data_IF_873184550609
#
_entry.id   IF_873184550609
#
_cell.length_a   1.000
_cell.length_b   1.000
_cell.length_c   1.000
_cell.angle_alpha   90.00
_cell.angle_beta   90.00
_cell.angle_gamma   90.00
#
_symmetry.space_group_name_H-M   'P 1'
#
loop_
_entity.id
_entity.type
_entity.pdbx_description
1 polymer ?
#
# COMPACT_ATOMS: atom_id res chain seq x y z
N UNK A 1 23.28 7.82 -6.96
CA UNK A 1 24.60 6.55 -7.28
C UNK A 1 23.42 5.40 -8.09
N UNK A 2 24.84 4.93 -8.94
CA UNK A 2 24.21 3.67 -9.86
C UNK A 2 24.99 2.67 -8.99
N UNK A 3 23.94 1.60 -8.78
CA UNK A 3 24.03 0.00 -8.32
C UNK A 3 24.63 -0.81 -9.23
N UNK A 4 25.68 -0.99 -8.57
CA UNK A 4 26.92 -2.64 -8.84
C UNK A 4 26.38 -3.61 -8.59
N UNK A 5 25.84 -4.59 -9.57
CA UNK A 5 25.35 -5.67 -8.58
C UNK A 5 26.66 -6.87 -9.13
N UNK A 6 27.01 -7.43 -7.79
CA UNK A 6 28.36 -8.34 -8.14
C UNK A 6 28.02 -9.66 -8.20
N UNK A 7 27.83 -10.37 -9.33
CA UNK A 7 26.79 -11.69 -9.49
C UNK A 7 28.77 -12.38 -9.74
N UNK A 8 29.05 -12.36 -10.25
CA UNK A 8 30.42 -12.71 -10.50
C UNK A 8 31.03 -13.55 -9.41
N UNK A 9 30.66 -13.44 -8.01
CA UNK A 9 31.62 -13.56 -6.64
C UNK A 9 30.82 -15.11 -6.31
N UNK A 10 30.21 -15.93 -6.61
CA UNK A 10 29.14 -17.16 -6.12
C UNK A 10 31.05 -18.12 -6.15
N UNK A 11 32.01 -17.60 -5.46
CA UNK A 11 32.89 -18.96 -4.91
C UNK A 11 33.44 -19.20 -3.58
N UNK A 12 31.73 -19.04 -3.04
CA UNK A 12 32.23 -18.93 -0.83
C UNK A 12 32.70 -20.59 -0.99
N UNK A 13 31.97 -21.37 -1.65
CA UNK A 13 32.34 -22.89 -1.42
C UNK A 13 33.51 -23.21 -1.81
N UNK A 14 34.51 -23.02 -2.70
CA UNK A 14 35.74 -22.89 -3.31
C UNK A 14 36.77 -22.68 -2.36
N UNK A 15 36.12 -21.33 -2.12
CA UNK A 15 37.21 -20.14 -1.09
C UNK A 15 37.12 -21.19 0.34
N UNK A 16 35.99 -21.70 1.00
CA UNK A 16 35.88 -21.99 2.25
C UNK A 16 36.86 -23.68 2.38
N UNK A 17 36.75 -24.32 0.99
CA UNK A 17 37.42 -25.65 1.49
C UNK A 17 39.13 -24.76 1.08
N UNK A 18 39.32 -24.27 0.56
CA UNK A 18 40.58 -24.03 0.27
C UNK A 18 41.03 -23.38 1.43
N UNK A 19 40.24 -22.57 2.55
CA UNK A 19 40.68 -21.97 3.72
C UNK A 19 40.90 -22.75 4.79
N UNK A 20 39.97 -24.13 4.47
CA UNK A 20 39.80 -25.11 5.37
C UNK A 20 41.48 -26.26 5.27
N UNK A 21 41.95 -26.39 3.96
CA UNK A 21 42.58 -27.09 3.86
C UNK A 21 44.10 -26.32 4.16
N UNK A 22 44.47 -24.99 3.83
CA UNK A 22 45.30 -24.16 4.39
C UNK A 22 45.35 -23.62 5.85
N UNK A 23 44.10 -23.81 6.75
CA UNK A 23 44.17 -23.97 8.10
C UNK A 23 45.05 -25.40 8.46
N UNK A 24 44.34 -26.14 8.02
CA UNK A 24 45.02 -28.15 8.70
C UNK A 24 46.85 -28.28 7.93
N UNK A 25 46.94 -28.17 6.73
CA UNK A 25 48.42 -27.91 6.45
C UNK A 25 48.62 -26.78 7.69
N UNK A 26 48.77 -25.80 7.86
CA UNK A 26 49.26 -24.86 8.85
C UNK A 26 49.14 -25.50 10.27
N UNK A 27 48.24 -26.41 10.80
CA UNK A 27 48.01 -27.13 12.01
C UNK A 27 49.35 -28.00 11.73
N UNK A 28 49.95 -28.63 10.81
CA UNK A 28 50.37 -29.83 10.57
C UNK A 28 51.66 -29.04 10.29
N UNK A 29 52.14 -27.78 10.10
CA UNK A 29 53.19 -27.18 10.53
C UNK A 29 53.69 -26.88 11.73
N UNK A 30 52.75 -26.49 12.57
CA UNK A 30 53.36 -26.37 13.92
C UNK A 30 53.89 -27.53 14.29
N UNK A 31 52.40 -28.51 14.41
CA UNK A 31 52.89 -30.22 14.96
C UNK A 31 54.61 -30.56 14.88
N UNK A 32 54.75 -30.59 13.35
CA UNK A 32 56.38 -30.72 12.91
C UNK A 32 57.06 -30.11 13.37
N UNK A 33 57.29 -28.79 13.15
CA UNK A 33 57.80 -27.92 13.76
C UNK A 33 58.32 -27.82 15.06
N UNK A 34 57.12 -28.55 15.85
CA UNK A 34 57.88 -28.29 16.99
C UNK A 34 58.12 -29.45 17.32
N UNK A 35 58.55 -30.70 16.98
CA UNK A 35 59.30 -31.44 17.08
C UNK A 35 60.94 -31.78 16.18
N UNK A 36 60.69 -31.06 14.70
CA UNK A 36 61.78 -30.91 14.10
C UNK A 36 62.27 -29.63 13.42
N UNK A 37 62.04 -28.84 13.59
CA UNK A 37 62.15 -27.48 12.82
C UNK A 37 61.46 -26.38 13.29
N UNK A 38 62.16 -25.44 14.70
CA UNK A 38 61.89 -24.25 15.27
C UNK A 38 61.14 -23.00 14.33
N UNK A 39 61.75 -22.73 13.30
CA UNK A 39 61.16 -21.76 12.19
C UNK A 39 59.97 -22.19 11.74
N UNK A 40 59.99 -23.39 11.67
CA UNK A 40 58.41 -23.51 10.93
C UNK A 40 57.20 -23.86 11.82
N UNK A 41 57.47 -24.14 13.07
CA UNK A 41 56.57 -23.86 14.30
C UNK A 41 56.13 -22.19 14.39
N UNK A 42 57.20 -21.52 14.31
CA UNK A 42 56.63 -19.96 14.42
C UNK A 42 55.55 -19.66 13.27
N UNK A 43 55.82 -19.96 12.04
CA UNK A 43 54.84 -19.95 10.37
C UNK A 43 53.79 -20.56 10.89
N UNK A 44 53.21 -21.64 11.30
CA UNK A 44 52.42 -22.08 11.66
C UNK A 44 51.43 -21.62 12.53
N UNK A 45 52.08 -20.85 13.75
CA UNK A 45 51.33 -20.70 14.97
C UNK A 45 50.68 -18.84 14.39
N UNK A 46 51.75 -18.19 13.54
CA UNK A 46 51.23 -16.97 13.18
C UNK A 46 50.06 -16.89 12.09
N UNK A 47 50.31 -18.43 10.82
CA UNK A 47 49.37 -18.58 10.24
C UNK A 47 47.88 -18.90 10.86
N UNK A 48 48.01 -19.74 12.07
CA UNK A 48 46.62 -20.10 12.57
C UNK A 48 45.64 -18.83 13.50
N UNK A 49 47.03 -17.82 13.76
CA UNK A 49 46.11 -16.60 14.58
C UNK A 49 45.70 -15.72 13.88
N UNK A 50 46.04 -15.60 12.58
CA UNK A 50 45.21 -14.76 11.58
C UNK A 50 44.91 -15.55 10.34
N UNK A 51 45.02 -16.71 10.42
CA UNK A 51 43.98 -17.65 9.20
C UNK A 51 42.31 -17.50 9.06
N UNK A 52 41.82 -16.81 10.20
CA UNK A 52 39.97 -17.12 10.83
C UNK A 52 39.45 -15.86 9.99
N UNK A 53 40.77 -14.36 9.71
CA UNK A 53 40.34 -13.70 8.94
C UNK A 53 39.65 -13.82 7.45
N UNK A 54 40.23 -14.77 6.68
CA UNK A 54 39.14 -14.39 5.35
C UNK A 54 37.73 -15.62 5.89
N UNK A 55 37.17 -16.31 6.68
CA UNK A 55 35.98 -16.60 7.41
C UNK A 55 35.34 -15.94 7.68
N UNK A 56 35.74 -14.39 7.84
CA UNK A 56 35.00 -13.19 8.22
C UNK A 56 33.67 -12.67 6.82
N UNK A 57 35.15 -12.79 5.46
CA UNK A 57 34.44 -12.88 4.00
C UNK A 57 33.29 -13.67 3.76
N UNK A 58 33.33 -14.86 4.06
CA UNK A 58 31.89 -15.98 3.64
C UNK A 58 30.97 -15.08 4.35
N UNK A 59 29.39 -15.03 2.87
CA UNK A 59 28.07 -14.78 3.41
C UNK A 59 27.04 -15.59 2.60
N UNK A 60 26.40 -15.84 3.20
CA UNK A 60 25.11 -16.85 2.84
C UNK A 60 24.16 -15.74 2.84
N UNK A 61 23.64 -15.87 0.89
CA UNK A 61 22.48 -15.10 0.42
C UNK A 61 21.29 -15.68 0.26
N UNK A 62 20.17 -15.93 0.86
CA UNK A 62 18.83 -16.45 1.02
C UNK A 62 18.10 -15.36 -0.30
N UNK A 63 17.17 -16.59 -0.95
CA UNK A 63 16.64 -16.09 -2.65
C UNK A 63 15.89 -14.69 -2.21
N UNK A 64 15.87 -13.93 -2.83
CA UNK A 64 14.98 -12.57 -2.67
C UNK A 64 15.48 -11.79 -1.47
N UNK A 65 16.93 -11.97 -1.25
CA UNK A 65 17.48 -10.99 -0.59
C UNK A 65 18.73 -10.12 -1.20
N UNK A 66 18.84 -9.38 -0.11
CA UNK A 66 20.32 -8.25 -0.88
C UNK A 66 21.03 -7.93 0.11
N UNK A 67 22.46 -7.67 0.46
CA UNK A 67 23.49 -7.26 0.92
C UNK A 67 23.91 -6.67 0.08
N UNK A 68 24.32 -5.07 0.80
CA UNK A 68 24.89 -3.64 0.31
C UNK A 68 25.74 -3.58 1.33
N UNK A 69 27.09 -3.83 0.26
CA UNK A 69 28.73 -4.00 1.04
C UNK A 69 29.43 -2.57 1.02
N UNK A 70 29.68 -1.77 1.68
CA UNK A 70 30.87 -0.96 1.86
C UNK A 70 32.05 -1.59 2.29
N UNK A 71 32.98 -0.97 2.07
CA UNK A 71 34.67 -1.21 2.36
C UNK A 71 35.38 0.88 2.70
N UNK A 72 35.43 0.25 4.41
CA UNK A 72 35.63 2.15 4.42
C UNK A 72 35.05 3.08 3.82
N UNK A 73 33.83 2.78 4.19
CA UNK A 73 32.75 3.76 3.78
C UNK A 73 32.65 4.32 2.10
N UNK A 74 33.20 3.49 1.15
CA UNK A 74 33.18 3.22 0.36
C UNK A 74 32.04 2.54 -0.63
N UNK A 75 31.11 2.75 -1.26
CA UNK A 75 30.10 1.21 -1.86
C UNK A 75 31.11 0.83 -2.67
N UNK A 76 30.92 -0.92 -2.59
CA UNK A 76 32.19 -1.63 -3.12
C UNK A 76 30.70 -2.61 -4.23
N UNK A 77 29.95 -2.71 -4.14
CA UNK A 77 28.34 -3.49 -4.42
C UNK A 77 27.55 -4.38 -3.73
N UNK A 78 26.01 -4.37 -4.81
CA UNK A 78 25.49 -5.15 -3.83
C UNK A 78 25.58 -6.84 -4.20
N UNK A 79 25.13 -7.95 -3.24
CA UNK A 79 25.08 -9.14 -3.55
C UNK A 79 23.42 -9.39 -3.71
N UNK A 80 22.55 -9.86 -4.81
CA UNK A 80 21.49 -9.79 -5.18
C UNK A 80 20.75 -11.29 -5.32
N UNK A 81 21.75 -12.05 -6.00
CA UNK A 81 21.49 -13.31 -6.26
C UNK A 81 21.49 -14.37 -4.96
N UNK A 82 20.45 -15.84 -5.07
CA UNK A 82 20.88 -16.65 -3.49
C UNK A 82 22.11 -17.04 -4.03
N UNK A 83 22.63 -17.91 -2.70
CA UNK A 83 24.30 -18.39 -2.70
C UNK A 83 25.51 -18.23 -1.69
N UNK A 84 26.28 -18.64 -1.88
CA UNK A 84 27.18 -18.73 -0.75
C UNK A 84 28.56 -17.80 -1.62
N UNK A 85 28.63 -16.84 -0.83
CA UNK A 85 29.65 -15.56 -2.27
C UNK A 85 30.97 -15.52 -0.57
N UNK A 86 32.06 -15.51 -1.36
CA UNK A 86 33.01 -14.86 -0.81
C UNK A 86 33.48 -13.36 -1.02
N UNK A 87 33.49 -12.57 -0.18
CA UNK A 87 34.14 -10.92 -0.32
C UNK A 87 34.77 -10.77 0.41
N UNK A 88 35.54 -9.41 0.08
CA UNK A 88 36.62 -9.28 1.68
C UNK A 88 36.24 -8.95 2.55
N UNK A 89 36.94 -9.89 3.53
CA UNK A 89 36.70 -9.75 4.75
C UNK A 89 36.10 -8.25 6.05
N UNK A 90 36.72 -7.65 5.13
CA UNK A 90 36.67 -6.28 5.97
C UNK A 90 35.51 -5.23 5.09
N UNK A 91 34.56 -5.86 4.18
CA UNK A 91 33.18 -5.54 3.40
C UNK A 91 32.35 -5.53 4.86
N UNK A 92 32.03 -4.54 5.28
CA UNK A 92 30.64 -4.23 5.93
C UNK A 92 29.28 -3.83 5.34
N UNK A 93 28.57 -5.44 5.72
CA UNK A 93 27.01 -4.73 5.25
C UNK A 93 26.20 -3.74 5.75
N UNK A 94 25.59 -2.46 4.90
CA UNK A 94 24.56 -1.40 5.48
C UNK A 94 23.08 -1.73 5.06
N UNK A 95 22.54 -1.64 6.30
CA UNK A 95 21.18 -1.04 6.05
C UNK A 95 20.83 -0.88 7.17
N UNK A 96 20.27 1.19 7.02
CA UNK A 96 19.86 1.93 7.84
C UNK A 96 18.44 1.78 8.63
N UNK A 97 18.01 0.92 7.52
CA UNK A 97 16.36 0.48 8.09
C UNK A 97 15.80 -0.78 8.92
N UNK A 98 17.21 -1.32 9.21
CA UNK A 98 17.05 -2.76 9.91
C UNK A 98 16.69 -3.20 10.81
N UNK A 99 16.62 -1.69 11.89
CA UNK A 99 16.02 -1.65 13.32
C UNK A 99 14.91 -1.30 12.99
N UNK A 100 14.02 -0.10 12.18
CA UNK A 100 12.92 -0.16 11.91
C UNK A 100 11.68 -0.98 11.70
N UNK A 101 10.65 -1.16 12.49
CA UNK A 101 9.47 -2.10 12.67
C UNK A 101 8.55 -0.92 12.65
N UNK A 102 7.80 -1.09 11.18
CA UNK A 102 6.63 -0.71 10.81
C UNK A 102 5.50 -1.68 10.77
N UNK A 103 4.29 -1.24 10.84
CA UNK A 103 2.94 -2.12 10.67
C UNK A 103 3.37 -2.77 9.28
N UNK A 104 4.63 -3.61 8.70
CA UNK A 104 4.76 -4.19 7.15
C UNK A 104 4.92 -5.62 7.54
N UNK A 105 4.23 -6.13 6.27
CA UNK A 105 4.72 -7.62 6.21
C UNK A 105 5.76 -8.36 6.60
N UNK A 106 7.00 -7.42 5.85
CA UNK A 106 7.96 -7.69 5.70
C UNK A 106 9.12 -7.77 6.90
N UNK A 107 8.80 -7.12 7.84
CA UNK A 107 9.57 -7.20 8.99
C UNK A 107 9.39 -8.76 9.34
N UNK A 108 10.26 -9.32 8.99
CA UNK A 108 10.43 -10.68 9.56
C UNK A 108 11.59 -10.57 10.58
N UNK A 109 10.32 -11.16 11.53
CA UNK A 109 11.58 -11.43 13.07
C UNK A 109 12.11 -13.05 12.11
N UNK A 110 13.81 -12.76 12.31
CA UNK A 110 14.54 -13.59 12.01
C UNK A 110 13.82 -14.58 13.22
N UNK A 111 13.41 -15.64 12.88
CA UNK A 111 13.02 -16.62 13.82
C UNK A 111 14.08 -17.44 13.87
N UNK A 112 15.22 -17.21 13.75
CA UNK A 112 16.66 -17.46 14.29
C UNK A 112 16.87 -17.86 15.83
N UNK A 113 16.63 -18.37 16.86
CA UNK A 113 16.81 -18.31 17.97
C UNK A 113 16.17 -17.54 19.00
N UNK A 114 15.02 -17.55 19.29
CA UNK A 114 14.96 -17.94 20.89
C UNK A 114 15.89 -18.75 21.26
N UNK A 115 16.97 -18.47 21.72
CA UNK A 115 17.26 -19.23 22.47
C UNK A 115 16.73 -19.67 24.38
N UNK A 116 16.33 -20.71 24.61
CA UNK A 116 16.10 -20.87 25.42
C UNK A 116 16.37 -20.64 27.12
N UNK A 117 17.76 -20.16 26.87
CA UNK A 117 18.25 -19.36 28.22
C UNK A 117 18.46 -18.06 28.37
N UNK A 118 17.49 -17.60 28.04
CA UNK A 118 17.17 -15.62 28.47
C UNK A 118 15.80 -15.29 28.66
N UNK A 119 15.51 -16.28 29.72
CA UNK A 119 14.26 -15.77 30.35
C UNK A 119 14.30 -15.36 31.67
N UNK A 120 15.44 -14.06 31.96
CA UNK A 120 15.90 -13.39 32.84
C UNK A 120 17.16 -12.49 32.76
N UNK A 121 17.23 -11.33 31.88
CA UNK A 121 17.26 -9.96 32.32
C UNK A 121 17.09 -9.06 31.07
N UNK A 122 16.65 -8.11 31.02
CA UNK A 122 16.17 -6.91 30.48
C UNK A 122 17.70 -6.41 29.55
N UNK A 123 17.80 -7.04 28.00
CA UNK A 123 18.47 -6.52 27.61
C UNK A 123 18.67 -7.66 26.37
N UNK A 124 17.51 -7.92 25.26
CA UNK A 124 17.96 -8.21 24.44
C UNK A 124 18.52 -7.06 23.33
N UNK A 125 19.51 -7.40 22.73
CA UNK A 125 20.37 -7.03 21.95
C UNK A 125 20.06 -7.80 20.83
N UNK A 126 18.72 -7.14 19.90
CA UNK A 126 18.09 -7.87 18.64
C UNK A 126 19.28 -7.53 17.82
N UNK A 127 20.16 -8.06 17.21
CA UNK A 127 20.88 -8.48 16.27
C UNK A 127 19.90 -7.99 14.64
N UNK A 128 19.70 -6.80 14.48
CA UNK A 128 18.87 -6.48 13.26
C UNK A 128 19.10 -7.07 12.22
N UNK A 129 18.85 -7.61 11.19
CA UNK A 129 19.45 -8.25 10.03
C UNK A 129 19.80 -7.35 9.13
N UNK A 130 21.14 -7.06 8.57
CA UNK A 130 21.66 -5.98 7.66
C UNK A 130 21.59 -6.28 6.31
N UNK A 131 20.70 -7.12 5.83
CA UNK A 131 19.99 -7.59 4.65
C UNK A 131 19.26 -6.57 4.35
N UNK A 132 18.69 -6.12 2.99
CA UNK A 132 17.46 -6.09 2.60
C UNK A 132 16.98 -7.15 1.41
N UNK A 133 15.08 -6.95 2.35
CA UNK A 133 14.41 -7.24 1.04
C UNK A 133 14.07 -7.33 -0.30
N UNK A 134 14.05 -7.99 -0.90
CA UNK A 134 13.74 -7.70 -1.96
C UNK A 134 12.53 -8.17 -2.65
N UNK A 135 11.67 -8.57 -1.81
CA UNK A 135 10.36 -9.23 -2.14
C UNK A 135 9.31 -8.35 -1.50
N UNK A 136 8.26 -8.60 -2.31
CA UNK A 136 7.18 -7.79 -1.79
C UNK A 136 6.55 -7.62 -0.48
N UNK A 137 6.46 -6.43 0.15
CA UNK A 137 6.09 -5.73 1.17
C UNK A 137 4.53 -5.16 1.25
N UNK A 138 4.33 -5.26 2.27
CA UNK A 138 2.99 -4.47 2.82
C UNK A 138 2.90 -4.00 3.36
N UNK A 139 3.11 -2.39 3.34
CA UNK A 139 2.74 -1.32 4.20
C UNK A 139 0.85 -0.75 4.72
N UNK A 140 1.28 -1.49 5.98
CA UNK A 140 -0.71 -0.55 6.32
C UNK A 140 -0.33 0.79 6.75
N UNK A 141 -0.76 1.62 6.30
CA UNK A 141 -0.59 3.03 7.10
C UNK A 141 -1.64 3.61 7.97
N UNK A 142 -1.27 4.17 8.60
CA UNK A 142 -2.64 3.79 10.14
C UNK A 142 -3.47 5.55 9.37
N UNK A 143 -4.96 4.82 10.29
CA UNK A 143 -5.74 5.89 9.90
C UNK A 143 -5.45 7.27 9.92
N UNK A 144 -5.64 7.92 9.04
CA UNK A 144 -5.65 9.82 9.09
C UNK A 144 -6.56 10.20 8.87
N UNK A 145 -6.74 11.70 9.94
CA UNK A 145 -8.09 12.41 9.50
C UNK A 145 -7.77 13.18 8.87
N UNK A 146 -8.62 13.41 7.45
CA UNK A 146 -7.90 14.71 6.26
C UNK A 146 -9.18 15.01 5.72
N UNK A 147 -9.10 16.01 5.38
CA UNK A 147 -10.53 16.92 4.93
C UNK A 147 -10.69 16.85 3.60
N UNK A 148 -11.95 16.40 3.13
CA UNK A 148 -12.18 15.96 2.03
C UNK A 148 -12.50 17.29 1.16
N UNK A 149 -12.67 17.49 -0.43
CA UNK A 149 -12.50 18.65 -1.27
C UNK A 149 -14.08 19.65 -0.84
N UNK A 150 -15.24 19.08 0.16
CA UNK A 150 -16.09 20.03 0.63
C UNK A 150 -15.34 20.33 1.92
N UNK A 151 -14.54 19.80 2.72
CA UNK A 151 -14.26 20.37 3.85
C UNK A 151 -14.48 19.23 5.42
N UNK A 152 -15.51 17.95 4.46
CA UNK A 152 -15.92 17.45 5.63
C UNK A 152 -14.71 16.95 5.97
N UNK A 153 -14.14 16.32 7.46
CA UNK A 153 -13.37 15.46 7.95
C UNK A 153 -13.60 14.31 7.64
N UNK A 154 -13.09 13.12 7.11
CA UNK A 154 -12.58 11.73 6.60
C UNK A 154 -11.82 11.27 7.24
N UNK A 155 -11.82 9.49 7.63
CA UNK A 155 -11.02 8.79 8.32
C UNK A 155 -10.48 7.86 7.33
N UNK A 156 -9.42 7.72 6.50
CA UNK A 156 -9.21 6.84 5.98
C UNK A 156 -7.58 6.31 5.97
N UNK A 157 -7.74 5.34 5.49
CA UNK A 157 -6.40 4.39 5.78
C UNK A 157 -6.36 3.66 4.27
N UNK A 158 -4.89 3.29 4.41
CA UNK A 158 -4.43 2.65 3.13
C UNK A 158 -3.26 1.69 3.39
N UNK A 159 -3.45 0.20 2.56
CA UNK A 159 -2.39 -0.13 2.45
C UNK A 159 -1.57 -0.19 0.90
N UNK A 160 -0.42 -0.04 1.45
CA UNK A 160 0.54 -0.31 0.30
C UNK A 160 1.47 -1.30 -0.07
N UNK A 161 1.16 -2.07 -1.40
CA UNK A 161 2.23 -2.96 -1.66
C UNK A 161 3.54 -2.11 -2.57
N UNK A 162 4.95 -2.91 -2.39
CA UNK A 162 5.66 -2.13 -2.11
C UNK A 162 6.75 -2.83 -2.42
N UNK A 163 8.12 -2.93 -3.10
CA UNK A 163 9.76 -3.86 -3.14
C UNK A 163 10.51 -2.62 -3.65
N UNK A 164 11.74 -3.15 -3.28
CA UNK A 164 13.11 -2.24 -3.10
C UNK A 164 13.55 -2.99 -4.46
N UNK A 165 13.64 -2.11 -5.97
CA UNK A 165 14.42 -2.43 -6.99
C UNK A 165 15.80 -2.00 -6.88
N UNK A 166 16.33 -0.96 -6.29
CA UNK A 166 17.58 -0.15 -6.80
C UNK A 166 18.02 -0.30 -4.89
N UNK A 167 18.85 -1.06 -4.54
CA UNK A 167 19.09 -1.42 -2.89
C UNK A 167 20.24 -0.35 -2.97
N UNK A 168 20.67 0.05 -3.93
CA UNK A 168 22.13 1.41 -3.95
C UNK A 168 21.12 2.75 -3.27
N UNK A 169 20.22 3.37 -4.10
CA UNK A 169 19.25 4.03 -3.58
C UNK A 169 18.38 3.62 -2.56
N UNK A 170 18.24 2.86 -2.28
CA UNK A 170 17.39 2.57 -0.83
C UNK A 170 18.36 3.03 0.08
N UNK A 171 19.54 2.42 -0.06
CA UNK A 171 20.58 2.65 1.26
C UNK A 171 20.85 4.08 1.78
N UNK A 172 21.48 4.51 0.38
CA UNK A 172 22.30 5.96 0.33
C UNK A 172 21.70 6.77 -0.30
N UNK A 173 20.79 6.91 -0.63
CA UNK A 173 19.76 8.41 -1.52
C UNK A 173 18.89 8.90 0.26
N UNK A 174 18.49 7.65 1.00
CA UNK A 174 17.45 8.40 1.98
C UNK A 174 18.07 7.85 3.49
N UNK A 175 17.86 8.08 4.59
CA UNK A 175 18.58 7.73 5.67
C UNK A 175 17.65 6.32 6.09
N UNK A 176 16.41 6.72 6.16
CA UNK A 176 15.65 5.01 6.03
C UNK A 176 14.58 4.97 5.22
N UNK A 177 14.58 4.30 4.23
CA UNK A 177 13.56 4.09 2.94
C UNK A 177 12.25 3.75 3.43
N UNK A 178 12.20 2.83 4.32
CA UNK A 178 10.68 2.35 5.26
C UNK A 178 10.19 3.40 5.83
N UNK A 179 10.67 3.76 6.63
CA UNK A 179 10.08 5.63 7.30
C UNK A 179 9.84 6.77 6.03
N UNK A 180 10.30 7.02 5.17
CA UNK A 180 10.40 7.75 3.81
C UNK A 180 9.32 7.37 3.29
N UNK A 181 8.82 5.96 2.57
CA UNK A 181 8.01 5.50 2.45
C UNK A 181 6.17 6.04 3.22
N UNK A 182 6.74 5.67 4.42
CA UNK A 182 5.52 6.04 5.25
C UNK A 182 4.91 7.26 5.35
N UNK A 183 5.94 8.04 5.33
CA UNK A 183 5.96 9.54 5.53
C UNK A 183 5.45 10.01 3.84
N UNK A 184 5.80 9.68 2.52
CA UNK A 184 5.56 9.87 1.60
C UNK A 184 3.95 8.82 0.79
N UNK A 185 3.44 8.11 1.88
CA UNK A 185 2.40 7.71 1.82
C UNK A 185 1.49 8.25 2.39
N UNK A 186 1.71 9.15 3.31
CA UNK A 186 0.58 10.13 4.15
C UNK A 186 0.90 11.10 3.63
N UNK A 187 1.33 11.66 2.87
CA UNK A 187 1.70 12.77 1.83
C UNK A 187 1.10 13.01 0.63
N UNK A 188 1.12 11.90 0.19
CA UNK A 188 0.33 11.66 -1.19
C UNK A 188 -1.06 11.38 -0.95
N UNK A 189 -1.85 10.59 -0.07
CA UNK A 189 -3.28 10.18 0.58
C UNK A 189 -3.31 11.36 0.77
N UNK A 190 -3.18 12.46 2.06
CA UNK A 190 -3.41 13.74 1.88
C UNK A 190 -3.52 14.76 0.53
N UNK A 191 -2.57 14.59 -0.33
CA UNK A 191 -2.91 15.51 -1.64
C UNK A 191 -4.04 14.94 -2.32
N UNK A 192 -4.48 13.57 -2.31
CA UNK A 192 -4.86 12.94 -2.95
C UNK A 192 -6.57 13.05 -2.50
N UNK A 193 -7.01 12.96 -1.18
CA UNK A 193 -8.12 12.87 -0.56
C UNK A 193 -8.78 14.25 -0.70
N UNK A 194 -7.79 15.76 -0.76
CA UNK A 194 -8.24 17.00 -0.90
C UNK A 194 -9.29 17.12 -2.34
N UNK A 195 -8.72 16.47 -3.48
CA UNK A 195 -9.22 16.95 -4.26
C UNK A 195 -10.74 16.26 -4.68
N UNK A 196 -10.90 15.08 -3.97
CA UNK A 196 -12.44 14.21 -4.28
C UNK A 196 -13.22 14.18 -2.99
N UNK A 197 -14.28 14.20 -3.02
CA UNK A 197 -15.36 14.66 -2.20
C UNK A 197 -15.74 12.91 -1.74
N UNK A 198 -16.10 12.91 -0.16
CA UNK A 198 -16.96 11.69 0.28
C UNK A 198 -17.40 10.92 -0.36
N UNK A 199 -18.59 11.57 -1.02
CA UNK A 199 -19.78 10.73 -1.89
C UNK A 199 -19.89 11.39 -2.83
N UNK A 200 -20.64 11.34 -3.57
CA UNK A 200 -21.26 11.86 -4.88
C UNK A 200 -21.43 13.48 -4.79
N UNK A 201 -21.46 14.50 -5.45
CA UNK A 201 -21.26 15.83 -5.39
C UNK A 201 -21.62 16.17 -6.81
N UNK A 202 -22.55 17.19 -6.45
CA UNK A 202 -22.64 17.48 -8.06
C UNK A 202 -21.56 18.25 -8.26
N UNK A 203 -21.71 19.30 -9.51
CA UNK A 203 -20.63 19.91 -10.12
C UNK A 203 -19.06 20.11 -9.65
N UNK A 204 -18.77 18.76 -9.08
CA UNK A 204 -17.10 18.92 -8.47
C UNK A 204 -16.46 18.16 -9.84
N UNK A 205 -15.21 19.08 -9.72
CA UNK A 205 -14.63 18.22 -11.13
C UNK A 205 -13.50 17.92 -10.65
N UNK A 206 -12.90 16.58 -10.46
CA UNK A 206 -11.95 15.39 -9.70
C UNK A 206 -10.88 15.19 -10.42
N UNK A 207 -10.70 15.41 -12.36
CA UNK A 207 -10.17 15.21 -13.14
C UNK A 207 -9.52 16.40 -13.53
N UNK A 208 -9.36 17.74 -13.08
CA UNK A 208 -9.04 18.85 -13.63
C UNK A 208 -9.44 19.09 -15.25
N UNK A 209 -10.32 18.67 -15.67
CA UNK A 209 -10.57 19.37 -17.18
C UNK A 209 -11.69 19.91 -17.59
N UNK A 210 -12.33 20.34 -16.12
CA UNK A 210 -13.09 21.82 -16.41
C UNK A 210 -14.47 21.03 -16.85
N UNK A 211 -14.65 19.98 -16.68
CA UNK A 211 -15.89 19.01 -16.30
C UNK A 211 -16.49 18.65 -14.97
N UNK A 212 -17.62 18.92 -14.37
CA UNK A 212 -18.06 18.44 -13.39
C UNK A 212 -17.96 16.76 -13.84
N UNK A 213 -17.17 15.91 -13.01
CA UNK A 213 -17.50 14.47 -13.38
C UNK A 213 -18.02 13.80 -12.04
N UNK A 214 -18.91 12.45 -12.11
CA UNK A 214 -18.84 11.78 -10.55
C UNK A 214 -18.28 11.37 -9.48
N UNK A 215 -17.08 11.66 -9.68
CA UNK A 215 -15.22 10.94 -9.09
C UNK A 215 -15.90 11.13 -7.78
N UNK A 216 -15.73 9.96 -6.57
CA UNK A 216 -15.56 10.30 -5.34
C UNK A 216 -15.07 8.70 -4.61
N UNK A 217 -14.53 9.55 -3.44
CA UNK A 217 -13.60 8.57 -2.61
C UNK A 217 -13.94 7.34 -2.69
N UNK A 218 -15.76 7.04 -1.96
CA UNK A 218 -16.41 5.94 -2.53
C UNK A 218 -16.79 5.28 -3.65
N UNK A 219 -17.22 6.24 -4.62
CA UNK A 219 -17.74 5.28 -5.99
C UNK A 219 -16.51 5.38 -6.53
N UNK A 220 -15.54 5.67 -6.80
CA UNK A 220 -14.34 5.92 -7.81
C UNK A 220 -13.71 5.11 -6.83
N UNK A 221 -13.12 4.25 -5.72
CA UNK A 221 -11.97 3.88 -5.08
C UNK A 221 -10.75 3.52 -5.66
N UNK A 222 -11.07 2.68 -7.14
CA UNK A 222 -10.12 2.05 -7.96
C UNK A 222 -9.15 2.75 -8.35
N UNK A 223 -10.18 4.03 -9.10
CA UNK A 223 -9.22 5.13 -10.13
C UNK A 223 -8.91 6.16 -8.37
N UNK A 224 -8.78 6.27 -7.32
CA UNK A 224 -8.66 6.94 -6.51
C UNK A 224 -6.81 6.41 -5.99
N UNK A 225 -7.35 5.08 -5.87
CA UNK A 225 -6.18 4.25 -5.41
C UNK A 225 -4.87 4.13 -6.06
N UNK A 226 -5.80 3.95 -7.77
CA UNK A 226 -4.08 3.77 -8.72
C UNK A 226 -3.78 6.05 -8.85
N UNK A 227 -4.54 6.90 -8.08
CA UNK A 227 -3.73 8.25 -8.51
C UNK A 227 -2.80 7.73 -7.41
N UNK A 228 -3.39 7.34 -6.05
CA UNK A 228 -2.56 7.62 -4.80
C UNK A 228 -1.25 6.77 -5.07
N UNK A 229 -1.16 5.47 -5.81
CA UNK A 229 -0.16 4.38 -6.24
C UNK A 229 1.27 5.69 -6.96
N UNK A 230 0.14 6.14 -7.99
CA UNK A 230 1.16 7.20 -8.93
C UNK A 230 1.74 8.23 -8.53
N UNK A 231 0.75 9.18 -7.56
CA UNK A 231 1.45 10.18 -6.91
C UNK A 231 2.54 9.53 -5.78
N UNK A 232 2.64 7.99 -4.90
CA UNK A 232 3.38 8.07 -3.91
C UNK A 232 4.82 7.06 -4.76
N UNK A 233 4.50 6.58 -6.04
CA UNK A 233 5.35 5.94 -6.82
C UNK A 233 6.48 7.08 -7.83
N UNK A 234 5.98 8.57 -7.86
CA UNK A 234 6.56 9.80 -8.35
C UNK A 234 7.58 10.12 -7.06
N UNK A 235 7.37 9.96 -5.80
CA UNK A 235 8.14 10.65 -4.98
C UNK A 235 9.07 10.14 -4.08
N UNK A 236 8.65 8.38 -4.17
CA UNK A 236 9.79 7.68 -4.18
C UNK A 236 10.98 6.75 -4.72
N UNK A 237 10.23 7.26 -5.98
CA UNK A 237 11.22 6.87 -7.25
C UNK A 237 13.18 6.89 -6.69
N UNK A 238 13.44 8.08 -6.37
CA UNK A 238 14.52 8.05 -5.96
C UNK A 238 15.07 7.67 -5.06
N UNK A 239 14.50 7.10 -4.08
CA UNK A 239 14.69 6.22 -3.19
C UNK A 239 14.75 4.59 -3.38
N UNK A 240 14.74 4.19 -4.75
CA UNK A 240 14.76 2.92 -5.51
C UNK A 240 13.92 2.54 -5.25
N UNK A 241 12.86 2.80 -4.61
CA UNK A 241 11.78 1.81 -4.31
C UNK A 241 9.93 1.63 -5.38
N UNK A 242 9.84 1.01 -5.38
CA UNK A 242 8.50 0.67 -6.42
C UNK A 242 7.49 -0.09 -5.97
N UNK A 243 6.59 0.88 -6.00
CA UNK A 243 5.29 0.71 -5.86
C UNK A 243 4.44 -0.25 -6.77
N UNK A 244 3.89 -1.45 -6.10
CA UNK A 244 2.86 -2.51 -7.15
C UNK A 244 1.21 -1.55 -6.90
N UNK A 245 1.16 -1.87 -5.66
CA UNK A 245 -0.51 -1.23 -5.62
C UNK A 245 -0.62 -0.79 -4.39
N UNK A 246 -1.79 0.25 -4.48
CA UNK A 246 -2.13 0.99 -3.57
C UNK A 246 -3.46 0.76 -3.49
N UNK A 247 -4.02 0.48 -1.96
CA UNK A 247 -5.71 -0.25 -1.46
C UNK A 247 -5.81 0.72 -0.78
N UNK A 248 -7.35 1.57 -0.48
CA UNK A 248 -7.73 1.77 0.69
C UNK A 248 -8.45 0.74 1.10
N UNK A 249 -7.85 0.81 2.56
CA UNK A 249 -8.15 -0.27 3.59
C UNK A 249 -9.27 0.24 4.87
N UNK A 250 -9.78 1.52 4.71
CA UNK A 250 -11.03 2.12 4.98
C UNK A 250 -10.97 3.54 4.73
N UNK A 251 -12.16 3.88 4.99
CA UNK A 251 -13.19 4.77 4.54
C UNK A 251 -14.20 4.92 5.18
N UNK A 252 -14.32 6.52 6.14
CA UNK A 252 -16.05 6.42 6.69
C UNK A 252 -15.48 8.40 7.36
N UNK A 253 -16.28 8.44 7.32
CA UNK A 253 -17.12 10.02 7.59
C UNK A 253 -16.19 10.01 9.58
N UNK A 254 -15.28 10.97 9.68
CA UNK A 254 -15.11 10.88 11.16
C UNK A 254 -16.15 11.25 11.98
N UNK A 255 -16.09 10.49 13.32
CA UNK A 255 -17.43 10.58 14.16
C UNK A 255 -17.93 11.91 14.78
N UNK A 256 -17.08 12.60 14.49
CA UNK A 256 -18.07 14.04 14.97
C UNK A 256 -18.98 14.95 13.90
N UNK A 257 -19.29 14.06 12.55
CA UNK A 257 -20.03 14.23 11.95
C UNK A 257 -20.42 13.68 11.48
N UNK A 258 -20.37 12.07 11.58
CA UNK A 258 -20.72 11.08 10.97
C UNK A 258 -22.14 11.00 10.95
N UNK A 259 -22.82 11.23 12.08
CA UNK A 259 -24.29 11.41 12.06
C UNK A 259 -25.07 12.01 11.44
N UNK A 260 -24.90 13.45 11.40
CA UNK A 260 -24.78 14.74 10.21
C UNK A 260 -24.95 13.83 9.12
N UNK A 261 -24.07 13.88 8.50
CA UNK A 261 -24.07 13.54 7.14
C UNK A 261 -24.71 11.91 7.06
N UNK A 262 -25.18 11.37 7.97
CA UNK A 262 -25.80 10.31 7.38
C UNK A 262 -27.43 10.83 7.58
N UNK A 263 -27.38 11.57 8.14
CA UNK A 263 -29.01 12.57 8.28
C UNK A 263 -29.33 13.16 6.88
N UNK A 264 -28.08 13.54 6.72
CA UNK A 264 -28.15 14.62 5.01
C UNK A 264 -28.36 13.57 3.80
N UNK A 265 -27.54 12.31 3.89
CA UNK A 265 -27.43 11.14 3.12
C UNK A 265 -28.80 10.94 2.98
N UNK A 266 -29.38 10.60 4.19
CA UNK A 266 -31.24 9.99 4.19
C UNK A 266 -31.96 10.73 3.53
N UNK A 267 -31.72 12.59 3.81
CA UNK A 267 -32.64 13.70 3.23
C UNK A 267 -32.59 13.79 1.92
N UNK A 268 -31.47 13.39 1.17
CA UNK A 268 -31.15 13.45 -0.30
C UNK A 268 -31.76 12.02 -0.99
N UNK A 269 -31.71 11.21 -0.55
CA UNK A 269 -32.25 10.09 -0.65
C UNK A 269 -33.75 10.19 -1.23
N UNK A 270 -34.39 10.72 -0.06
CA UNK A 270 -36.04 10.76 0.71
C UNK A 270 -36.26 11.94 -0.90
N UNK A 271 -35.39 12.66 -0.86
CA UNK A 271 -35.91 13.86 -2.52
C UNK A 271 -35.96 13.03 -3.70
N UNK A 272 -34.56 12.26 -3.88
CA UNK A 272 -34.28 11.51 -4.89
C UNK A 272 -35.20 10.50 -4.90
N UNK A 273 -35.53 10.17 -4.40
CA UNK A 273 -36.91 8.68 -4.12
C UNK A 273 -38.37 9.81 -5.04
N UNK A 274 -38.60 10.92 -3.95
CA UNK A 274 -40.38 11.18 -4.28
C UNK A 274 -40.12 11.78 -5.96
N UNK A 275 -38.82 12.89 -6.30
CA UNK A 275 -38.48 13.04 -7.54
C UNK A 275 -38.51 11.81 -8.73
N UNK A 276 -38.20 10.72 -8.68
CA UNK A 276 -38.32 9.90 -9.41
C UNK A 276 -39.50 9.60 -9.39
N UNK A 277 -40.45 9.25 -8.29
CA UNK A 277 -41.92 8.53 -8.08
C UNK A 277 -42.62 10.03 -8.69
N UNK A 278 -42.63 11.66 -8.38
CA UNK A 278 -43.43 12.79 -9.67
C UNK A 278 -43.05 11.91 -11.30
N UNK A 279 -41.28 11.87 -11.64
CA UNK A 279 -41.25 12.18 -12.42
C UNK A 279 -41.88 10.61 -13.23
N UNK A 280 -42.01 9.13 -12.49
CA UNK A 280 -42.85 8.06 -13.15
C UNK A 280 -44.37 8.50 -13.43
N UNK A 281 -44.89 8.70 -12.38
CA UNK A 281 -45.93 9.38 -12.04
C UNK A 281 -46.51 10.70 -13.53
N UNK A 282 -45.74 11.20 -13.77
CA UNK A 282 -46.05 12.16 -14.79
C UNK A 282 -45.93 11.41 -16.43
N UNK A 283 -44.85 10.61 -16.46
CA UNK A 283 -44.84 9.70 -17.56
C UNK A 283 -45.93 8.78 -17.54
N UNK A 284 -46.33 8.28 -16.66
CA UNK A 284 -47.60 7.12 -17.10
C UNK A 284 -48.70 8.11 -17.45
N UNK A 285 -49.49 8.86 -16.51
CA UNK A 285 -50.13 10.16 -16.91
C UNK A 285 -50.08 10.57 -18.70
N UNK A 286 -48.36 10.89 -19.09
CA UNK A 286 -48.73 10.96 -20.15
C UNK A 286 -48.76 10.12 -21.15
N UNK A 287 -48.82 9.09 -21.07
CA UNK A 287 -48.98 7.70 -22.12
C UNK A 287 -50.05 7.39 -22.02
N UNK A 288 -51.12 7.95 -20.36
CA UNK A 288 -52.71 7.24 -20.27
C UNK A 288 -53.40 8.06 -21.58
N UNK A 289 -53.06 9.64 -21.31
CA UNK A 289 -53.51 10.42 -22.40
C UNK A 289 -53.43 10.16 -23.97
N UNK A 290 -52.50 9.80 -24.46
CA UNK A 290 -51.28 9.61 -25.68
C UNK A 290 -53.17 8.58 -26.17
N UNK A 291 -52.83 7.54 -25.62
CA UNK A 291 -53.30 6.30 -25.36
C UNK A 291 -54.73 6.10 -25.41
N UNK A 292 -55.59 7.43 -24.62
CA UNK A 292 -56.83 7.50 -25.18
C UNK A 292 -57.36 8.27 -26.27
N UNK A 293 -56.39 9.55 -26.54
CA UNK A 293 -56.59 9.78 -27.72
C UNK A 293 -56.30 9.29 -28.80
N UNK A 294 -55.35 8.10 -28.85
CA UNK A 294 -55.29 7.11 -30.22
C UNK A 294 -56.00 6.43 -30.53
N UNK A 295 -56.83 5.61 -29.27
CA UNK A 295 -57.92 4.66 -29.46
C UNK A 295 -59.62 5.54 -29.59
N UNK A 296 -59.36 6.93 -29.41
CA UNK A 296 -60.85 7.61 -29.76
C UNK A 296 -61.63 7.05 -28.67
N UNK A 297 -61.43 6.38 -27.54
CA UNK A 297 -62.15 5.94 -26.66
C UNK A 297 -63.63 7.08 -25.62
N UNK A 298 -62.83 8.49 -25.55
CA UNK A 298 -63.22 9.61 -25.14
C UNK A 298 -62.76 10.59 -25.91
N UNK A 299 -63.62 11.67 -26.46
CA UNK A 299 -62.96 13.41 -26.71
C UNK A 299 -63.37 14.32 -25.36
N UNK A 300 -61.80 14.32 -24.77
CA UNK A 300 -61.63 15.01 -23.98
C UNK A 300 -61.56 16.38 -23.91
N UNK A 301 -61.79 17.60 -23.50
CA UNK A 301 -62.21 18.64 -23.62
C UNK A 301 -61.05 18.70 -22.89
N UNK A 302 -60.28 20.38 -22.81
CA UNK A 302 -58.82 20.65 -21.88
C UNK A 302 -58.97 20.85 -20.11
N UNK A 303 -60.81 20.85 -19.97
CA UNK A 303 -60.84 21.03 -18.02
C UNK A 303 -60.77 19.62 -17.85
N UNK A 304 -61.43 19.04 -18.49
CA UNK A 304 -61.44 17.65 -18.32
C UNK A 304 -59.92 16.89 -18.86
N UNK A 305 -59.28 16.79 -18.94
CA UNK A 305 -58.44 15.95 -18.87
C UNK A 305 -57.49 17.16 -18.03
N UNK A 306 -57.21 18.66 -17.69
CA UNK A 306 -56.43 19.10 -16.53
C UNK A 306 -57.20 18.19 -15.10
N UNK A 307 -58.01 17.70 -15.11
CA UNK A 307 -59.01 17.78 -13.82
C UNK A 307 -58.31 15.96 -13.43
N UNK A 308 -58.66 15.12 -14.99
CA UNK A 308 -58.28 14.13 -15.12
C UNK A 308 -56.43 13.61 -14.14
N UNK A 309 -55.56 14.91 -14.94
CA UNK A 309 -54.36 14.50 -15.18
C UNK A 309 -54.24 14.50 -13.15
N UNK A 310 -55.08 15.77 -12.85
CA UNK A 310 -54.90 16.18 -11.46
C UNK A 310 -54.67 15.15 -10.36
N UNK A 311 -56.50 14.44 -10.67
CA UNK A 311 -56.73 13.40 -9.90
C UNK A 311 -55.89 12.09 -10.37
N UNK A 312 -54.94 11.78 -11.08
CA UNK A 312 -54.20 10.65 -11.56
C UNK A 312 -52.77 10.94 -10.84
N UNK A 313 -52.71 11.81 -10.55
CA UNK A 313 -51.35 12.12 -10.36
C UNK A 313 -51.43 12.27 -8.57
N UNK A 314 -52.64 12.78 -7.72
CA UNK A 314 -53.01 12.86 -6.22
C UNK A 314 -52.30 10.98 -5.94
N UNK A 315 -53.15 10.62 -6.56
CA UNK A 315 -53.36 8.88 -6.18
C UNK A 315 -51.94 8.51 -6.63
N UNK A 316 -51.28 8.94 -8.06
CA UNK A 316 -50.03 8.12 -8.28
C UNK A 316 -48.36 8.45 -7.20
N UNK A 317 -48.56 10.20 -6.93
CA UNK A 317 -48.05 10.80 -5.92
C UNK A 317 -47.91 10.02 -4.91
N UNK A 318 -49.15 10.35 -3.95
CA UNK A 318 -49.87 9.81 -3.22
C UNK A 318 -49.31 8.65 -1.55
N UNK A 319 -48.84 8.75 -0.74
CA UNK A 319 -48.18 8.20 -0.01
C UNK A 319 -49.49 6.85 1.10
N UNK A 320 -50.87 7.12 0.66
CA UNK A 320 -52.12 6.25 0.91
C UNK A 320 -52.68 5.68 0.10
N UNK A 321 -52.80 4.90 0.50
CA UNK A 321 -54.05 3.92 -0.51
C UNK A 321 -55.06 4.79 -0.41
N UNK A 322 -55.65 5.03 -2.32
CA UNK A 322 -56.72 5.92 -2.54
C UNK A 322 -57.88 5.38 -2.07
N UNK A 323 -58.53 5.43 -1.69
CA UNK A 323 -60.00 4.78 -1.36
C UNK A 323 -61.11 5.67 -1.96
N UNK A 324 -61.66 4.65 -3.44
CA UNK A 324 -62.24 4.92 -4.06
C UNK A 324 -64.00 5.61 -3.19
N UNK A 325 -64.02 7.12 -3.87
CA UNK A 325 -65.46 7.73 -3.06
C UNK A 325 -66.09 7.47 -4.11
N UNK A 326 -67.04 6.98 -4.19
CA UNK A 326 -68.07 6.92 -5.23
C UNK A 326 -68.98 7.81 -4.64
N UNK A 327 -69.35 8.86 -5.79
CA UNK A 327 -69.93 9.72 -5.81
C UNK A 327 -71.62 9.55 -6.60
N UNK A 328 -72.45 8.67 -5.61
CA UNK A 328 -73.80 8.18 -6.39
C UNK A 328 -75.05 9.42 -6.39
N UNK A 329 -74.74 10.84 -6.07
CA UNK A 329 -75.50 11.82 -6.15
C UNK A 329 -75.82 12.73 -7.30
N UNK A 330 -75.26 11.96 -8.46
CA UNK A 330 -75.69 13.03 -9.66
C UNK A 330 -76.46 12.33 -10.89
N UNK A 331 -77.17 11.64 -10.71
CA UNK A 331 -78.01 10.95 -11.95
C UNK A 331 -79.27 11.81 -12.05
N UNK A 332 -79.13 13.14 -12.39
CA UNK A 332 -80.05 14.00 -13.13
C UNK A 332 -79.21 15.12 -13.52
#
# INVERSE_FOLDING_TARGET
>A
MTEKVLSNKKNGMAMMIIWIVLYLVALLMTILGAAFVWPLFIIGVVWLCIGWIPFLGLKVLKPQEALVLTLFGKYVGTLKDAGFYFVNPFCQAVNPAAKTKLNQSGDVDDGSKKSIFQAQNNGTVEMASKKVSLKIMTLNNNRQKINDCLGNPVEIGIAVMWRVTDTAKAVFNVDNYKEYLSLQCDSALRNIVRIYPYDVAENVDTTGDGIADEGSLRGSSEVVASRIRDEIQSKVKDAGLEIIEARITYLAYAPEIAAVMLQRQQASAIIDARKMIVDGAVGMVEMALDRLNENGVVELDEERKAAMVSNLLVVLCGNHNAQPVVNSGSLY
#
